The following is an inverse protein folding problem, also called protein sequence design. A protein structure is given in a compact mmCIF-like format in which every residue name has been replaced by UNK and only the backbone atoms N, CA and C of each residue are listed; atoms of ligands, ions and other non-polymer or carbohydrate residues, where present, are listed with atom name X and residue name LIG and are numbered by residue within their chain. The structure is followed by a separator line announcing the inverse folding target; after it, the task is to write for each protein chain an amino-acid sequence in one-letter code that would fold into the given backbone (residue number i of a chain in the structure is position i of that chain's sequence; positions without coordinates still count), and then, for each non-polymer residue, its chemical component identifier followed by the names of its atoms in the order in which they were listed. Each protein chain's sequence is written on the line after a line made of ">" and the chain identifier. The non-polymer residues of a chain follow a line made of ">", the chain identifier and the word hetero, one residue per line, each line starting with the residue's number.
data_IF_599224698295
#
_entry.id   IF_599224698295
#
_cell.length_a   1.000
_cell.length_b   1.000
_cell.length_c   1.000
_cell.angle_alpha   90.00
_cell.angle_beta   90.00
_cell.angle_gamma   90.00
#
_symmetry.space_group_name_H-M   'P 1'
#
loop_
_entity.id
_entity.type
_entity.pdbx_description
1 polymer ?
#
# COMPACT_ATOMS: atom_id res chain seq x y z
N UNK A 1 0.23 -12.92 -21.08
CA UNK A 1 -1.50 -13.25 -20.65
C UNK A 1 -2.01 -12.29 -19.80
N UNK A 2 -3.43 -11.96 -20.28
CA UNK A 2 -4.28 -11.94 -19.09
C UNK A 2 -4.56 -12.64 -18.32
N UNK A 3 -4.40 -12.69 -16.91
CA UNK A 3 -4.63 -13.56 -16.00
C UNK A 3 -6.34 -13.93 -16.14
N UNK A 4 -6.52 -15.41 -15.99
CA UNK A 4 -7.60 -15.80 -15.86
C UNK A 4 -8.30 -15.00 -14.31
N UNK A 5 -9.92 -15.11 -14.67
CA UNK A 5 -10.80 -14.86 -13.62
C UNK A 5 -10.63 -16.01 -12.32
N UNK A 6 -9.76 -15.68 -11.49
CA UNK A 6 -10.01 -16.79 -10.54
C UNK A 6 -11.05 -17.52 -10.05
N UNK A 7 -11.22 -19.08 -10.23
CA UNK A 7 -12.30 -19.32 -9.78
C UNK A 7 -12.86 -19.51 -8.38
N UNK A 8 -11.63 -19.45 -7.39
CA UNK A 8 -11.56 -19.69 -6.40
C UNK A 8 -12.34 -18.29 -5.37
N UNK A 9 -12.11 -17.10 -6.46
CA UNK A 9 -13.20 -15.70 -5.70
C UNK A 9 -14.51 -15.76 -5.99
N UNK A 10 -15.26 -16.46 -5.45
CA UNK A 10 -16.83 -16.17 -5.54
C UNK A 10 -17.02 -14.68 -5.46
N UNK A 11 -16.34 -13.94 -4.64
CA UNK A 11 -16.78 -12.53 -4.82
C UNK A 11 -16.69 -11.38 -5.85
N UNK A 12 -15.64 -11.94 -7.00
CA UNK A 12 -15.04 -11.34 -7.61
C UNK A 12 -15.94 -11.57 -9.35
N UNK A 13 -17.12 -12.80 -8.89
CA UNK A 13 -18.06 -12.95 -10.12
C UNK A 13 -19.59 -12.43 -10.01
N UNK A 14 -19.74 -11.63 -8.77
CA UNK A 14 -21.23 -11.63 -8.48
C UNK A 14 -21.13 -10.29 -8.03
N UNK A 15 -20.02 -9.98 -7.35
CA UNK A 15 -20.20 -8.27 -7.02
C UNK A 15 -19.22 -7.30 -7.80
N UNK A 16 -19.87 -5.87 -8.21
CA UNK A 16 -18.78 -4.69 -8.72
C UNK A 16 -17.77 -4.39 -7.73
N UNK A 17 -16.16 -4.63 -8.12
CA UNK A 17 -15.50 -4.42 -7.20
C UNK A 17 -14.95 -2.91 -7.54
N UNK A 18 -14.47 -2.19 -6.24
CA UNK A 18 -13.92 -1.29 -6.70
C UNK A 18 -12.48 -0.60 -6.29
N UNK A 19 -11.35 -0.49 -6.72
CA UNK A 19 -10.22 0.01 -6.15
C UNK A 19 -9.95 1.49 -5.89
N UNK A 20 -10.26 2.08 -4.92
CA UNK A 20 -9.96 3.03 -4.36
C UNK A 20 -8.87 4.09 -4.26
N UNK A 21 -7.64 3.30 -5.49
CA UNK A 21 -6.00 3.86 -5.55
C UNK A 21 -5.75 3.88 -7.03
N UNK A 22 -4.97 5.66 -7.03
CA UNK A 22 -4.21 5.35 -8.42
C UNK A 22 -2.76 4.55 -8.44
N UNK A 23 -2.30 3.96 -7.16
CA UNK A 23 -1.43 2.83 -7.17
C UNK A 23 -1.11 1.95 -8.00
N UNK A 24 -0.42 2.16 -9.65
CA UNK A 24 -0.01 1.32 -10.63
C UNK A 24 0.51 -0.30 -9.74
N UNK A 25 0.81 -0.26 -8.58
CA UNK A 25 1.21 -1.75 -8.14
C UNK A 25 -0.05 -1.97 -7.21
N UNK A 26 -0.90 -1.60 -7.20
CA UNK A 26 -2.19 -2.18 -6.32
C UNK A 26 -2.96 -2.66 -7.17
N UNK A 27 -2.78 -1.66 -8.69
CA UNK A 27 -4.01 -2.80 -9.33
C UNK A 27 -3.19 -3.73 -10.15
N UNK A 28 -1.75 -3.32 -10.67
CA UNK A 28 -0.91 -4.59 -10.92
C UNK A 28 -1.20 -6.15 -9.92
N UNK A 29 -0.89 -6.24 -8.86
CA UNK A 29 -0.99 -7.01 -7.76
C UNK A 29 -2.73 -7.51 -7.70
N UNK A 30 -3.76 -6.74 -8.13
CA UNK A 30 -5.29 -7.46 -7.67
C UNK A 30 -5.32 -8.08 -9.23
N UNK A 31 -4.83 -7.49 -10.61
CA UNK A 31 -4.86 -7.90 -11.97
C UNK A 31 -4.34 -9.27 -11.66
N UNK A 32 -2.90 -9.63 -11.41
CA UNK A 32 -2.61 -11.01 -11.44
C UNK A 32 -2.77 -11.85 -10.44
N UNK A 33 -3.60 -11.44 -9.26
CA UNK A 33 -4.29 -12.13 -8.68
C UNK A 33 -5.78 -12.75 -9.38
N UNK A 34 -6.29 -12.33 -10.35
CA UNK A 34 -7.41 -12.56 -11.41
C UNK A 34 -8.45 -12.17 -10.88
N UNK A 35 -8.45 -10.59 -9.92
CA UNK A 35 -9.57 -10.26 -9.26
C UNK A 35 -10.36 -8.98 -10.22
N UNK A 36 -11.46 -8.97 -11.00
CA UNK A 36 -12.03 -7.81 -12.19
C UNK A 36 -12.53 -6.81 -10.64
N UNK A 37 -12.11 -5.34 -11.30
CA UNK A 37 -12.56 -4.57 -10.32
C UNK A 37 -12.07 -3.33 -11.41
N UNK A 38 -12.85 -2.38 -10.95
CA UNK A 38 -12.80 -1.22 -11.79
C UNK A 38 -11.42 0.04 -10.88
N UNK A 39 -11.24 1.03 -11.24
CA UNK A 39 -10.32 1.85 -10.91
C UNK A 39 -10.96 3.20 -10.91
N UNK A 40 -11.70 3.88 -9.21
CA UNK A 40 -12.13 5.00 -9.13
C UNK A 40 -11.57 5.80 -8.24
N UNK A 41 -10.75 6.85 -8.07
CA UNK A 41 -10.57 7.44 -6.95
C UNK A 41 -10.67 8.92 -7.27
N UNK A 42 -10.91 9.71 -5.92
CA UNK A 42 -11.46 11.04 -5.70
C UNK A 42 -9.94 11.54 -4.64
N UNK A 43 -9.84 13.11 -4.49
CA UNK A 43 -9.31 13.51 -3.64
C UNK A 43 -9.66 13.73 -2.59
N UNK A 44 -8.59 12.86 -1.44
CA UNK A 44 -9.33 12.45 -0.22
C UNK A 44 -7.94 13.31 0.75
N UNK A 45 -8.80 13.79 1.95
CA UNK A 45 -8.26 14.34 2.76
C UNK A 45 -7.60 13.12 3.62
N UNK A 46 -5.92 13.29 3.45
CA UNK A 46 -5.18 12.14 4.06
C UNK A 46 -4.97 12.52 5.81
N UNK A 47 -5.38 13.45 6.17
CA UNK A 47 -5.47 14.07 7.64
C UNK A 47 -5.43 12.97 8.86
N UNK A 48 -5.20 12.82 10.11
CA UNK A 48 -5.59 12.11 11.14
C UNK A 48 -5.31 12.46 11.88
N UNK A 49 -6.30 12.35 13.21
CA UNK A 49 -6.14 12.19 14.38
C UNK A 49 -4.70 12.40 15.45
N UNK A 50 -4.13 13.25 15.81
CA UNK A 50 -2.97 13.17 16.69
C UNK A 50 -2.59 11.93 17.66
N UNK A 51 -3.85 11.07 18.00
CA UNK A 51 -3.65 10.33 18.75
C UNK A 51 -3.20 8.63 18.20
N UNK A 52 -3.45 8.81 16.83
CA UNK A 52 -3.88 7.30 16.15
C UNK A 52 -2.23 6.86 16.38
N UNK A 53 -2.13 5.53 16.46
CA UNK A 53 -1.05 4.75 16.56
C UNK A 53 -0.97 4.59 14.89
N UNK A 54 0.42 4.12 14.51
CA UNK A 54 0.91 4.25 12.76
C UNK A 54 0.13 3.04 12.44
N UNK A 55 -0.27 2.02 12.94
CA UNK A 55 -1.06 0.92 11.90
C UNK A 55 -2.75 1.56 12.10
N UNK A 56 -2.97 2.24 12.45
CA UNK A 56 -4.39 2.84 12.93
C UNK A 56 -4.32 4.11 11.61
N UNK A 57 -3.41 4.93 11.77
CA UNK A 57 -3.25 6.05 10.68
C UNK A 57 -2.87 5.16 9.65
N UNK A 58 -2.60 4.14 9.36
CA UNK A 58 -2.78 3.24 7.68
C UNK A 58 -4.60 2.79 7.49
N UNK A 59 -5.02 2.19 7.99
CA UNK A 59 -6.38 1.96 8.45
C UNK A 59 -6.83 3.01 8.40
N UNK A 60 -7.06 4.49 9.22
CA UNK A 60 -7.91 5.62 8.79
C UNK A 60 -7.67 6.33 7.55
N UNK A 61 -6.52 6.19 6.62
CA UNK A 61 -6.46 6.53 5.48
C UNK A 61 -6.77 6.09 4.36
N UNK A 62 -7.02 4.98 4.82
CA UNK A 62 -7.30 3.91 3.88
C UNK A 62 -8.98 3.60 3.80
N UNK A 63 -9.95 4.10 5.15
CA UNK A 63 -10.94 3.93 5.42
C UNK A 63 -11.32 5.96 4.34
N UNK A 64 -10.25 6.55 4.66
CA UNK A 64 -10.79 7.81 4.00
C UNK A 64 -11.25 7.49 2.48
N UNK A 65 -10.26 7.01 1.97
CA UNK A 65 -10.28 6.92 0.95
C UNK A 65 -11.11 5.97 -0.13
N UNK A 66 -11.42 5.22 0.22
CA UNK A 66 -12.93 3.90 0.47
C UNK A 66 -14.40 5.11 0.28
N UNK A 67 -14.07 5.68 1.51
CA UNK A 67 -15.60 6.75 1.85
C UNK A 67 -15.49 7.87 1.01
N UNK A 68 -14.34 8.60 0.38
CA UNK A 68 -14.52 9.53 -0.47
C UNK A 68 -15.23 8.75 -2.22
N UNK A 69 -14.75 7.65 -2.29
CA UNK A 69 -15.10 6.86 -3.63
C UNK A 69 -16.68 6.68 -3.48
N UNK A 70 -17.18 5.94 -1.93
CA UNK A 70 -18.62 5.75 -2.12
C UNK A 70 -19.18 6.50 -1.98
N UNK A 71 -19.04 7.75 -1.74
CA UNK A 71 -20.08 9.35 -1.82
C UNK A 71 -20.35 9.96 -2.93
N UNK A 72 -19.84 9.57 -4.40
CA UNK A 72 -19.17 9.80 -5.68
C UNK A 72 -20.61 8.57 -6.34
N UNK A 73 -20.82 7.46 -5.79
CA UNK A 73 -20.95 6.66 -6.46
C UNK A 73 -22.92 6.53 -6.17
N UNK A 74 -23.49 6.71 -7.98
CA UNK A 74 -24.53 6.45 -7.72
C UNK A 74 -25.62 5.56 -7.91
N UNK A 75 -25.09 4.20 -7.70
CA UNK A 75 -25.91 3.00 -7.81
C UNK A 75 -24.36 2.23 -6.79
N UNK A 76 -24.79 1.47 -6.05
CA UNK A 76 -24.18 0.87 -4.94
C UNK A 76 -23.06 -0.21 -5.94
N UNK A 77 -21.81 0.16 -5.26
CA UNK A 77 -20.97 -1.00 -5.58
C UNK A 77 -20.88 -1.90 -4.37
N UNK A 78 -20.65 -3.23 -4.81
CA UNK A 78 -20.97 -3.99 -3.85
C UNK A 78 -19.83 -4.20 -3.05
N UNK A 79 -18.61 -3.65 -3.29
CA UNK A 79 -17.17 -3.90 -2.80
C UNK A 79 -16.39 -2.49 -2.81
N UNK A 80 -16.15 -1.56 -2.15
CA UNK A 80 -14.74 -0.35 -2.38
C UNK A 80 -13.95 -0.79 -1.44
N UNK A 81 -12.74 -0.82 -2.26
CA UNK A 81 -11.44 -1.59 -1.87
C UNK A 81 -10.63 -0.45 -1.36
N UNK A 82 -10.40 0.33 -0.48
CA UNK A 82 -9.32 1.41 0.05
C UNK A 82 -8.04 0.80 0.53
N UNK A 83 -7.10 1.53 0.31
CA UNK A 83 -5.53 0.60 0.64
C UNK A 83 -4.70 2.08 1.67
N UNK A 84 -3.66 1.96 2.01
CA UNK A 84 -2.88 3.24 2.43
C UNK A 84 -1.58 2.14 3.09
N UNK A 85 -0.15 3.30 2.73
CA UNK A 85 0.83 2.22 3.30
C UNK A 85 1.91 3.09 3.36
N UNK A 86 2.08 2.91 4.76
CA UNK A 86 3.33 4.18 5.91
C UNK A 86 4.30 3.06 6.11
N UNK A 87 5.87 3.78 6.17
CA UNK A 87 6.89 3.59 6.47
C UNK A 87 6.98 3.73 8.06
N UNK A 88 7.59 3.24 8.61
CA UNK A 88 7.78 3.65 9.87
C UNK A 88 9.15 3.21 10.96
N UNK A 89 9.91 4.45 11.21
CA UNK A 89 11.13 3.66 11.80
C UNK A 89 11.56 4.80 13.51
N UNK A 90 11.53 3.80 14.04
CA UNK A 90 11.60 4.63 15.38
C UNK A 90 10.68 5.51 16.14
N UNK A 91 9.21 5.01 15.49
CA UNK A 91 8.17 5.83 16.54
C UNK A 91 8.12 6.49 15.31
N UNK A 92 8.62 7.34 14.27
CA UNK A 92 8.80 8.28 12.96
C UNK A 92 7.89 7.34 11.99
N UNK A 93 7.07 8.24 11.36
CA UNK A 93 6.39 7.76 9.99
C UNK A 93 6.67 8.51 9.18
N UNK A 94 7.14 7.95 7.67
CA UNK A 94 7.84 8.67 6.67
C UNK A 94 6.99 8.70 5.61
N UNK A 95 6.30 9.44 5.28
CA UNK A 95 4.99 9.74 3.60
C UNK A 95 6.09 9.50 2.68
N UNK A 96 5.52 10.08 1.89
CA UNK A 96 6.26 9.90 0.29
C UNK A 96 6.97 11.32 0.36
N UNK A 97 8.58 10.72 -0.23
CA UNK A 97 8.85 12.72 -0.12
C UNK A 97 9.07 13.60 -1.40
N UNK A 98 8.78 14.78 -1.14
CA UNK A 98 8.17 16.08 -1.23
C UNK A 98 9.26 16.05 -2.80
N UNK A 99 10.66 15.72 -2.52
CA UNK A 99 11.55 15.83 -3.43
C UNK A 99 13.06 15.29 -3.30
N UNK A 100 14.14 15.25 -3.97
CA UNK A 100 15.02 14.46 -4.05
C UNK A 100 16.02 14.59 -2.48
N UNK A 101 16.31 15.72 -2.17
CA UNK A 101 16.56 16.06 -1.38
C UNK A 101 15.96 14.98 -0.06
N UNK A 102 14.67 15.27 0.27
CA UNK A 102 13.84 14.15 1.34
C UNK A 102 14.13 12.67 0.94
N UNK A 103 13.88 11.86 -0.16
CA UNK A 103 14.10 11.03 -0.52
C UNK A 103 15.23 10.67 -0.11
N UNK A 104 16.63 11.19 -0.42
CA UNK A 104 18.15 10.88 -0.19
C UNK A 104 17.95 10.68 1.59
N UNK A 105 17.60 11.92 2.18
CA UNK A 105 17.13 11.98 3.85
C UNK A 105 16.52 10.71 4.18
N UNK A 106 15.09 10.21 3.44
CA UNK A 106 14.62 8.55 3.88
C UNK A 106 15.11 7.69 4.44
N UNK A 107 16.38 7.27 2.87
CA UNK A 107 16.79 6.62 2.90
C UNK A 107 18.26 6.70 3.38
N UNK A 108 18.95 7.43 3.53
CA UNK A 108 20.20 7.52 3.99
C UNK A 108 19.15 7.27 5.57
N UNK A 109 18.33 7.82 6.49
CA UNK A 109 17.31 6.97 7.85
C UNK A 109 17.20 5.67 7.58
N UNK A 110 17.10 4.42 7.09
CA UNK A 110 16.70 3.47 6.36
C UNK A 110 17.92 2.48 6.65
N UNK A 111 19.26 3.32 5.59
CA UNK A 111 20.24 2.08 6.05
C UNK A 111 20.77 1.96 6.77
N UNK A 112 21.21 0.59 6.74
CA UNK A 112 21.64 -0.45 7.72
C UNK A 112 20.87 -0.75 9.09
N UNK A 113 19.56 -0.21 9.07
CA UNK A 113 18.49 -0.56 9.76
C UNK A 113 17.38 -1.42 9.41
N UNK A 114 16.33 -1.44 10.45
CA UNK A 114 15.17 -2.17 9.91
C UNK A 114 14.34 -0.99 10.77
N UNK A 115 12.99 -1.37 9.76
CA UNK A 115 11.74 -0.37 9.40
C UNK A 115 10.72 -1.80 9.57
N UNK A 116 9.58 -0.53 10.03
CA UNK A 116 8.35 -1.61 9.49
C UNK A 116 7.75 -0.45 8.40
N UNK A 117 6.79 -1.75 7.42
CA UNK A 117 5.96 -1.47 6.43
C UNK A 117 4.85 -1.64 6.67
N UNK A 118 3.66 -0.57 7.10
CA UNK A 118 2.44 -1.08 7.43
C UNK A 118 1.57 -0.73 6.33
N UNK A 119 0.63 -1.37 5.89
CA UNK A 119 -0.65 -1.29 4.72
C UNK A 119 -2.12 -1.18 5.57
N UNK A 120 -2.44 -0.63 6.01
CA UNK A 120 -3.65 -0.35 6.26
C UNK A 120 -4.83 -0.58 5.01
N UNK A 121 -6.46 -1.19 5.36
CA UNK A 121 -6.96 -1.60 4.14
C UNK A 121 -8.49 -1.39 4.59
N UNK A 122 -9.03 -1.18 4.12
CA UNK A 122 -10.74 -0.78 4.23
C UNK A 122 -11.65 -1.60 3.03
N UNK A 123 -12.17 -2.65 3.53
CA UNK A 123 -13.05 -3.27 2.70
C UNK A 123 -14.89 -2.25 2.70
N UNK A 124 -15.43 -1.71 2.26
CA UNK A 124 -16.72 -0.92 2.48
C UNK A 124 -17.59 -0.97 1.24
N UNK A 125 -19.01 -1.37 1.93
CA UNK A 125 -19.78 -1.69 0.98
C UNK A 125 -21.23 -0.95 1.95
N UNK A 126 -22.50 -0.91 1.31
CA UNK A 126 -23.66 -0.37 1.80
C UNK A 126 -23.88 -0.50 3.05
N UNK A 127 -23.77 -1.78 3.79
CA UNK A 127 -24.03 -2.16 4.93
C UNK A 127 -22.49 -2.20 5.81
N UNK A 128 -21.72 -2.67 5.45
CA UNK A 128 -20.34 -2.80 5.94
C UNK A 128 -19.27 -1.87 5.95
N UNK A 129 -18.45 -1.90 7.34
CA UNK A 129 -16.72 -1.38 6.91
C UNK A 129 -15.80 -2.43 7.62
N UNK A 130 -14.56 -3.12 6.95
CA UNK A 130 -13.94 -3.70 7.83
C UNK A 130 -12.60 -2.87 7.00
N UNK A 131 -12.17 -2.39 8.07
CA UNK A 131 -10.79 -2.15 8.08
C UNK A 131 -9.73 -3.04 9.25
N UNK A 132 -8.52 -3.24 8.34
CA UNK A 132 -7.39 -4.27 8.87
C UNK A 132 -5.76 -3.49 8.49
N UNK A 133 -4.88 -4.26 9.13
CA UNK A 133 -3.84 -3.75 8.66
C UNK A 133 -2.70 -4.99 8.50
N UNK A 134 -1.66 -5.06 7.87
CA UNK A 134 -0.65 -5.90 7.80
C UNK A 134 0.45 -5.43 8.04
N UNK A 135 1.69 -5.94 8.60
CA UNK A 135 3.04 -5.34 8.99
C UNK A 135 4.09 -6.65 8.80
N UNK A 136 4.74 -5.49 7.78
CA UNK A 136 6.40 -6.25 7.44
C UNK A 136 7.53 -5.43 8.03
N UNK A 137 8.64 -6.02 8.56
CA UNK A 137 9.66 -5.95 9.13
C UNK A 137 10.57 -6.02 7.82
N UNK A 138 11.47 -4.85 7.22
CA UNK A 138 12.11 -4.98 5.73
C UNK A 138 13.57 -4.89 6.88
N UNK A 139 14.45 -5.36 6.33
CA UNK A 139 15.98 -4.99 6.88
C UNK A 139 16.99 -4.82 5.73
N UNK A 140 17.34 -3.31 5.82
CA UNK A 140 18.36 -2.86 5.26
C UNK A 140 19.84 -3.25 5.19
N UNK A 141 20.48 -3.88 4.13
CA UNK A 141 22.07 -3.51 3.95
C UNK A 141 22.62 -2.27 4.74
N UNK A 142 23.72 -1.82 5.06
CA UNK A 142 24.21 -0.55 4.93
C UNK A 142 24.68 0.36 3.26
N UNK A 143 23.85 0.90 3.03
CA UNK A 143 23.74 1.56 1.74
C UNK A 143 24.52 3.01 1.78
N UNK A 144 25.55 2.85 0.68
CA UNK A 144 26.62 3.82 0.82
C UNK A 144 25.73 5.10 -0.13
N UNK A 145 26.49 6.35 -0.09
CA UNK A 145 25.88 7.31 -0.20
C UNK A 145 25.74 7.79 -1.82
N UNK A 146 26.57 6.63 -2.59
CA UNK A 146 26.87 6.66 -3.90
C UNK A 146 25.49 5.88 -4.65
N UNK A 147 24.78 4.42 -3.74
CA UNK A 147 24.04 3.94 -3.95
C UNK A 147 22.69 4.43 -3.83
N UNK A 148 22.27 4.99 -2.31
CA UNK A 148 21.12 5.93 -2.73
C UNK A 148 21.22 7.10 -3.54
N UNK A 149 21.92 8.07 -3.65
CA UNK A 149 21.95 8.71 -5.30
C UNK A 149 21.75 7.70 -6.14
N UNK A 150 22.70 6.93 -6.63
CA UNK A 150 22.43 6.41 -8.20
C UNK A 150 20.95 6.32 -8.07
N UNK A 151 20.18 5.24 -6.74
CA UNK A 151 18.44 5.06 -6.81
C UNK A 151 17.59 6.01 -7.22
N UNK A 152 17.69 7.06 -5.87
CA UNK A 152 17.09 8.47 -6.32
C UNK A 152 17.01 9.12 -7.45
N UNK A 153 17.58 9.49 -8.39
CA UNK A 153 18.14 9.77 -9.44
C UNK A 153 17.44 8.92 -10.74
N UNK A 154 17.31 7.51 -10.56
CA UNK A 154 17.49 6.67 -11.50
C UNK A 154 15.58 6.14 -11.48
N UNK A 155 15.01 5.93 -9.97
CA UNK A 155 13.92 5.41 -10.04
C UNK A 155 12.69 6.49 -9.59
N UNK A 156 13.37 8.02 -8.63
CA UNK A 156 12.71 9.25 -8.38
C UNK A 156 11.15 8.88 -7.81
N UNK A 157 11.84 8.27 -6.13
CA UNK A 157 10.80 7.35 -5.71
C UNK A 157 9.63 8.31 -4.87
N UNK A 158 9.31 9.09 -5.64
CA UNK A 158 9.10 11.02 -4.73
C UNK A 158 7.00 9.93 -4.81
N UNK A 159 6.58 9.31 -5.34
CA UNK A 159 5.48 8.36 -5.37
C UNK A 159 5.06 7.30 -3.42
N UNK A 160 6.51 7.30 -2.97
CA UNK A 160 6.44 6.04 -2.52
C UNK A 160 6.02 6.44 -1.01
N UNK A 161 5.96 6.00 -0.26
CA UNK A 161 6.50 5.86 1.42
C UNK A 161 7.58 5.21 2.05
N UNK A 162 8.57 5.88 2.53
CA UNK A 162 9.79 5.81 3.25
C UNK A 162 10.67 5.98 1.79
N UNK A 163 10.41 6.57 0.61
CA UNK A 163 11.42 6.49 -0.09
C UNK A 163 11.81 5.80 -1.00
N UNK A 164 11.53 4.33 -1.34
CA UNK A 164 11.75 2.93 -1.48
C UNK A 164 10.58 2.18 -2.47
N UNK A 165 10.92 1.71 -3.19
CA UNK A 165 10.06 0.13 -3.52
C UNK A 165 10.51 -0.68 -3.72
N UNK A 166 10.34 -2.16 -2.86
CA UNK A 166 10.96 -3.60 -3.35
C UNK A 166 11.08 -3.76 -3.97
N UNK A 167 10.23 -4.06 -5.24
CA UNK A 167 10.62 -4.14 -6.47
C UNK A 167 11.17 -3.92 -7.59
N UNK A 168 11.91 -2.77 -7.21
CA UNK A 168 13.05 -1.94 -7.82
C UNK A 168 14.44 -2.17 -7.51
N UNK A 169 15.55 -1.75 -8.08
CA UNK A 169 16.95 -2.25 -7.92
C UNK A 169 17.10 -2.47 -6.70
N UNK A 170 16.78 -1.15 -5.45
CA UNK A 170 17.10 -1.40 -4.09
C UNK A 170 16.69 -2.47 -3.19
N UNK A 171 15.74 -3.00 -3.63
CA UNK A 171 15.22 -4.41 -3.08
C UNK A 171 15.82 -5.47 -3.70
N UNK A 172 16.32 -5.66 -4.64
CA UNK A 172 17.26 -6.28 -4.71
C UNK A 172 19.02 -6.21 -4.43
N UNK A 173 19.38 -5.35 -3.96
CA UNK A 173 20.93 -4.70 -3.98
C UNK A 173 20.92 -4.48 -2.71
N UNK A 174 20.23 -3.76 -1.74
CA UNK A 174 19.96 -3.27 -0.45
C UNK A 174 18.89 -4.05 0.40
N UNK A 175 18.03 -4.79 0.14
CA UNK A 175 17.05 -5.54 1.37
C UNK A 175 18.35 -6.50 1.70
N UNK A 176 18.64 -6.85 2.85
CA UNK A 176 18.94 -8.23 3.69
C UNK A 176 17.73 -9.03 3.97
N UNK A 177 16.73 -8.97 4.19
CA UNK A 177 15.40 -9.67 4.20
C UNK A 177 13.93 -8.64 4.78
N UNK A 178 13.04 -9.89 4.61
CA UNK A 178 11.57 -8.92 5.23
C UNK A 178 11.26 -9.97 6.23
N UNK A 179 10.77 -9.94 6.91
CA UNK A 179 9.98 -10.39 8.31
C UNK A 179 8.62 -10.16 8.12
N UNK A 180 7.98 -11.11 7.48
CA UNK A 180 6.06 -10.68 7.22
C UNK A 180 6.09 -10.97 5.35
N UNK A 181 5.09 -10.30 4.93
CA UNK A 181 4.29 -10.55 3.36
C UNK A 181 5.10 -9.07 2.46
N UNK A 182 5.95 -9.94 1.53
CA UNK A 182 6.41 -9.26 0.47
C UNK A 182 5.18 -8.25 -0.53
N UNK A 183 4.29 -8.20 -0.48
CA UNK A 183 3.42 -7.84 -1.37
C UNK A 183 2.76 -6.72 -0.21
N UNK A 184 3.04 -7.00 0.83
CA UNK A 184 2.29 -5.67 2.09
C UNK A 184 3.35 -4.53 1.60
N UNK A 185 4.81 -4.51 1.44
CA UNK A 185 5.85 -4.07 1.28
C UNK A 185 5.41 -3.19 -0.21
N UNK A 186 4.62 -3.69 -1.39
CA UNK A 186 4.60 -3.39 -2.30
C UNK A 186 3.59 -2.56 -2.04
N UNK A 187 2.78 -2.66 -1.12
CA UNK A 187 1.71 -1.96 -1.20
C UNK A 187 0.34 -2.26 -0.99
N UNK A 188 0.40 -3.74 -0.96
CA UNK A 188 -1.21 -4.76 -1.01
C UNK A 188 -0.66 -6.00 -0.92
N UNK A 189 -1.04 -6.68 0.72
CA UNK A 189 -1.06 -7.61 1.18
C UNK A 189 -2.17 -8.48 0.73
N UNK A 190 -2.10 -8.85 -0.91
CA UNK A 190 -3.16 -9.30 -1.86
C UNK A 190 -3.90 -10.86 -0.98
N UNK A 191 -2.93 -11.48 -0.86
CA UNK A 191 -3.73 -12.55 -0.22
C UNK A 191 -4.38 -12.62 1.08
N UNK A 192 -3.72 -11.49 2.10
CA UNK A 192 -4.84 -11.14 3.02
C UNK A 192 -5.85 -10.66 2.82
N UNK A 193 -6.23 -9.52 2.42
CA UNK A 193 -7.08 -8.94 1.04
C UNK A 193 -7.95 -10.09 1.06
N UNK A 194 -7.55 -11.09 0.23
CA UNK A 194 -8.69 -12.34 -0.34
C UNK A 194 -9.17 -12.51 0.21
N UNK A 195 -8.62 -13.12 1.59
CA UNK A 195 -8.81 -14.28 2.75
C UNK A 195 -10.24 -13.07 3.22
N UNK A 196 -10.01 -11.65 3.82
CA UNK A 196 -10.98 -11.32 4.15
C UNK A 196 -12.25 -10.45 3.57
N UNK A 197 -12.13 -10.42 2.12
CA UNK A 197 -12.88 -10.70 1.03
C UNK A 197 -13.92 -11.63 1.08
N UNK A 198 -13.22 -12.87 1.48
CA UNK A 198 -14.01 -13.81 1.55
C UNK A 198 -15.05 -14.03 2.17
N UNK A 199 -15.01 -13.26 3.62
CA UNK A 199 -15.73 -13.37 5.08
C UNK A 199 -16.33 -12.01 5.47
N UNK A 200 -16.16 -11.42 3.70
CA UNK A 200 -17.22 -9.73 3.61
C UNK A 200 -18.62 -9.42 3.11
#
# INVERSE_FOLDING_TARGET
>A
MPYQPNPFLTIGQQRRIILASQSPRRQQLLSEAGLLFEVITHDTDESYPPQLLPPQIAEHIALQKALAVKSALKAEPDVVIGADTIVEINGQIMGKPANETEALYFLNQLSGKKHRVITGICLLSLNRCHAFHVSTIVHFYFLTKQQIEYYVQTCKPYDKAGGYAIQEWIGLTGIEKIDGCYFNVMGLPVSRLLLEMNNF
#
